data_IF_886703383647
#
_entry.id   IF_886703383647
#
_cell.length_a   1.000
_cell.length_b   1.000
_cell.length_c   1.000
_cell.angle_alpha   90.00
_cell.angle_beta   90.00
_cell.angle_gamma   90.00
#
_symmetry.space_group_name_H-M   'P 1'
#
loop_
_entity.id
_entity.type
_entity.pdbx_description
1 polymer ?
#
# COMPACT_ATOMS: atom_id res chain seq x y z
N UNK A 1 18.60 21.94 -2.00
CA UNK A 1 18.79 20.49 -1.43
C UNK A 1 18.97 19.85 -2.82
N UNK A 2 19.65 18.49 -2.46
CA UNK A 2 20.35 18.14 -3.78
C UNK A 2 20.33 16.14 -2.95
N UNK A 3 19.66 15.43 -3.99
CA UNK A 3 19.27 14.32 -3.63
C UNK A 3 19.93 13.13 -5.22
N UNK A 4 21.10 12.76 -4.71
CA UNK A 4 21.48 11.96 -6.04
C UNK A 4 21.01 9.97 -5.49
N UNK A 5 20.67 9.32 -6.49
CA UNK A 5 20.17 8.26 -6.78
C UNK A 5 21.38 7.28 -7.94
N UNK A 6 22.85 7.04 -7.45
CA UNK A 6 23.21 5.72 -8.34
C UNK A 6 22.28 5.08 -8.87
N UNK A 7 22.90 4.90 -10.07
CA UNK A 7 22.04 3.86 -11.46
C UNK A 7 22.81 3.68 -11.62
N UNK A 8 22.66 2.35 -12.90
CA UNK A 8 24.31 1.72 -13.53
C UNK A 8 24.55 2.27 -14.48
N UNK A 9 25.77 2.09 -14.86
CA UNK A 9 26.38 2.60 -15.70
C UNK A 9 26.95 4.00 -15.71
N UNK A 10 27.24 4.47 -14.33
CA UNK A 10 27.74 5.57 -13.94
C UNK A 10 26.60 6.51 -14.13
N UNK A 11 25.61 6.68 -14.56
CA UNK A 11 24.68 7.49 -14.58
C UNK A 11 23.72 7.75 -12.87
N UNK A 12 23.22 8.93 -12.88
CA UNK A 12 22.43 9.27 -11.81
C UNK A 12 21.02 9.90 -11.83
N UNK A 13 20.46 9.69 -10.73
CA UNK A 13 19.09 10.57 -10.93
C UNK A 13 19.27 11.34 -9.63
N UNK A 14 19.57 12.68 -10.52
CA UNK A 14 19.58 14.10 -9.54
C UNK A 14 18.15 14.44 -9.08
N UNK A 15 17.91 15.18 -8.23
CA UNK A 15 16.55 15.65 -7.69
C UNK A 15 17.40 16.86 -6.87
N UNK A 16 16.55 18.53 -7.35
CA UNK A 16 17.16 19.22 -6.53
C UNK A 16 15.77 20.74 -6.30
N UNK A 17 15.72 21.44 -5.71
CA UNK A 17 14.17 22.46 -5.74
C UNK A 17 14.94 23.53 -6.23
N UNK A 18 14.31 24.76 -6.77
CA UNK A 18 14.40 25.83 -6.62
C UNK A 18 13.41 26.89 -5.91
N UNK A 19 13.66 27.91 -5.39
CA UNK A 19 12.81 29.06 -5.45
C UNK A 19 11.58 29.18 -6.25
N UNK A 20 10.46 29.61 -6.75
CA UNK A 20 9.78 30.01 -8.07
C UNK A 20 10.20 31.24 -8.56
N UNK A 21 10.17 31.17 -9.52
CA UNK A 21 10.80 32.69 -10.33
C UNK A 21 9.68 33.88 -9.39
N UNK A 22 8.63 33.37 -9.18
CA UNK A 22 7.45 34.92 -8.94
C UNK A 22 6.72 34.49 -7.78
N UNK A 23 6.64 35.23 -6.70
CA UNK A 23 5.65 35.16 -5.81
C UNK A 23 3.99 35.63 -6.21
N UNK A 24 3.58 35.64 -7.48
CA UNK A 24 2.79 35.90 -7.73
C UNK A 24 1.53 34.89 -7.71
N UNK A 25 0.41 34.54 -6.89
CA UNK A 25 -0.46 33.68 -6.42
C UNK A 25 -0.94 33.02 -8.25
N UNK A 26 -1.37 33.99 -9.02
CA UNK A 26 -2.26 33.84 -10.33
C UNK A 26 -0.93 33.28 -11.39
N UNK A 27 -0.05 33.48 -11.41
CA UNK A 27 1.04 32.70 -11.92
C UNK A 27 1.37 31.42 -11.40
N UNK A 28 1.38 31.27 -10.06
CA UNK A 28 1.72 30.22 -9.00
C UNK A 28 0.33 29.33 -9.60
N UNK A 29 -1.04 29.67 -9.45
CA UNK A 29 -1.77 28.74 -9.75
C UNK A 29 -2.28 28.43 -11.23
N UNK A 30 -1.65 29.19 -11.74
CA UNK A 30 -1.94 28.74 -13.84
C UNK A 30 -1.13 27.12 -14.02
N UNK A 31 -2.42 26.43 -14.31
CA UNK A 31 -1.92 25.14 -15.07
C UNK A 31 -1.31 25.51 -16.05
N UNK A 32 -1.07 26.52 -17.05
CA UNK A 32 -0.17 26.14 -18.42
C UNK A 32 1.02 26.87 -17.73
N UNK A 33 1.50 27.02 -16.74
CA UNK A 33 2.56 27.49 -16.29
C UNK A 33 3.65 26.10 -15.98
N UNK A 34 4.86 26.00 -17.03
CA UNK A 34 5.71 25.10 -17.28
C UNK A 34 7.15 25.36 -16.76
N UNK A 35 7.55 25.26 -15.69
CA UNK A 35 9.13 25.85 -15.55
C UNK A 35 9.94 24.71 -16.82
N UNK A 36 11.12 25.78 -17.03
CA UNK A 36 12.13 24.97 -17.66
C UNK A 36 13.08 24.21 -16.68
N UNK A 37 13.63 22.88 -17.49
CA UNK A 37 14.27 22.38 -16.53
C UNK A 37 15.34 23.36 -15.99
N UNK A 38 16.60 22.48 -15.38
CA UNK A 38 17.84 22.81 -14.80
C UNK A 38 18.42 22.91 -16.10
N UNK A 39 19.27 24.35 -16.56
CA UNK A 39 20.49 24.12 -17.66
C UNK A 39 21.52 23.34 -16.50
N UNK A 40 22.37 22.65 -17.78
CA UNK A 40 23.68 21.93 -17.01
C UNK A 40 24.25 22.85 -15.89
N UNK A 41 24.36 24.07 -16.28
CA UNK A 41 25.38 24.89 -15.50
C UNK A 41 24.88 25.51 -13.90
N UNK A 42 23.47 25.72 -13.46
CA UNK A 42 22.89 25.50 -12.73
C UNK A 42 22.68 24.25 -11.92
N UNK A 43 22.85 23.13 -12.85
CA UNK A 43 22.85 22.14 -11.80
C UNK A 43 23.87 21.87 -11.07
N UNK A 44 25.19 21.89 -12.00
CA UNK A 44 26.51 21.39 -11.76
C UNK A 44 26.72 22.65 -10.85
N UNK A 45 26.39 23.45 -10.11
CA UNK A 45 26.59 24.82 -9.25
C UNK A 45 26.36 24.15 -8.13
N UNK A 46 24.32 23.73 -8.16
CA UNK A 46 23.69 22.70 -6.99
C UNK A 46 24.36 21.63 -6.71
N UNK A 47 24.52 21.17 -7.05
CA UNK A 47 25.52 19.59 -6.88
C UNK A 47 27.09 19.98 -6.40
N UNK A 48 27.73 20.66 -7.20
CA UNK A 48 29.45 21.44 -6.37
C UNK A 48 28.74 21.99 -4.74
N UNK A 49 27.85 22.89 -4.86
CA UNK A 49 27.79 23.45 -3.02
C UNK A 49 27.31 21.85 -2.33
N UNK A 50 26.75 21.00 -3.08
CA UNK A 50 26.80 19.91 -2.23
C UNK A 50 27.63 19.02 -1.64
N UNK A 51 28.48 18.47 -2.98
CA UNK A 51 29.35 17.79 -2.80
C UNK A 51 30.73 18.60 -3.64
N UNK A 52 31.33 19.28 -3.36
CA UNK A 52 32.60 19.81 -4.21
C UNK A 52 33.44 19.10 -5.20
N UNK A 53 33.88 19.60 -6.09
CA UNK A 53 34.64 19.17 -7.04
C UNK A 53 33.65 17.57 -8.21
N UNK A 54 32.46 18.13 -7.84
CA UNK A 54 31.93 17.05 -9.03
C UNK A 54 31.43 17.78 -10.23
N UNK A 55 31.62 17.47 -11.34
CA UNK A 55 31.29 17.68 -12.46
C UNK A 55 29.96 16.77 -13.17
N UNK A 56 29.22 17.18 -14.31
CA UNK A 56 28.26 16.42 -14.54
C UNK A 56 28.96 16.30 -16.11
N UNK A 57 28.77 15.18 -16.62
CA UNK A 57 29.27 15.05 -18.00
C UNK A 57 28.03 14.81 -18.89
N UNK A 58 27.35 15.04 -18.87
CA UNK A 58 25.75 14.75 -19.75
C UNK A 58 24.60 14.94 -18.94
N UNK A 59 23.48 15.50 -19.61
CA UNK A 59 22.40 15.63 -18.99
C UNK A 59 21.90 14.55 -20.17
N UNK A 60 21.06 13.49 -19.79
CA UNK A 60 20.12 12.60 -20.59
C UNK A 60 18.89 13.00 -20.68
N UNK A 61 18.09 13.10 -20.15
CA UNK A 61 16.99 13.60 -19.60
C UNK A 61 16.76 14.77 -17.94
N UNK A 62 16.16 15.85 -18.57
CA UNK A 62 15.70 16.85 -17.30
C UNK A 62 14.05 17.43 -17.46
N UNK A 63 13.24 17.57 -16.24
CA UNK A 63 12.22 17.98 -16.07
C UNK A 63 12.09 19.09 -15.12
N UNK A 64 11.08 19.71 -14.84
CA UNK A 64 10.59 20.66 -13.91
C UNK A 64 9.51 20.74 -13.73
N UNK A 65 9.27 20.81 -12.33
CA UNK A 65 7.68 20.36 -12.19
C UNK A 65 7.14 21.73 -10.61
N UNK A 66 6.13 22.07 -10.49
CA UNK A 66 5.71 22.90 -9.66
C UNK A 66 5.19 22.26 -8.56
N UNK A 67 5.86 22.00 -6.84
CA UNK A 67 5.25 21.06 -6.12
C UNK A 67 4.22 21.68 -5.56
N UNK A 68 2.76 21.15 -6.21
CA UNK A 68 1.52 21.62 -5.50
C UNK A 68 1.25 20.77 -4.22
N UNK A 69 0.24 21.01 -3.53
CA UNK A 69 -0.94 20.36 -2.42
C UNK A 69 -2.17 20.86 -2.57
N UNK A 70 -2.59 19.70 -3.56
CA UNK A 70 -4.36 20.29 -3.92
C UNK A 70 -4.76 19.02 -4.13
N UNK A 71 -6.81 18.79 -3.55
CA UNK A 71 -7.30 17.98 -3.92
C UNK A 71 -8.28 18.30 -4.08
N UNK A 72 -9.16 18.04 -5.09
CA UNK A 72 -10.10 18.06 -5.94
C UNK A 72 -11.75 18.55 -4.69
N UNK A 73 -12.47 19.45 -5.01
CA UNK A 73 -13.82 19.68 -4.21
C UNK A 73 -14.73 18.21 -4.88
N UNK A 74 -15.07 17.69 -5.91
CA UNK A 74 -15.35 16.41 -6.03
C UNK A 74 -14.56 15.71 -6.82
N UNK A 75 -14.20 14.15 -6.67
CA UNK A 75 -14.65 13.39 -7.25
C UNK A 75 -15.16 12.97 -8.22
N UNK A 76 -16.55 13.58 -7.95
CA UNK A 76 -17.41 12.16 -9.02
C UNK A 76 -18.44 13.55 -9.28
N UNK A 77 -18.75 14.40 -11.08
CA UNK A 77 -19.31 15.05 -11.46
C UNK A 77 -20.22 14.21 -12.37
N UNK A 78 -21.64 13.49 -12.13
CA UNK A 78 -22.42 12.95 -13.16
C UNK A 78 -22.17 11.33 -13.32
N UNK A 79 -21.80 11.43 -14.54
CA UNK A 79 -20.64 9.90 -14.92
C UNK A 79 -19.36 10.67 -14.98
N UNK A 80 -18.45 11.57 -14.74
CA UNK A 80 -17.13 11.78 -14.62
C UNK A 80 -16.61 11.89 -12.99
N UNK A 81 -15.56 11.02 -13.40
CA UNK A 81 -15.01 10.66 -12.20
C UNK A 81 -13.37 10.85 -12.44
N UNK A 82 -13.07 11.79 -11.56
CA UNK A 82 -11.07 12.21 -11.31
C UNK A 82 -10.73 10.60 -10.79
N UNK A 83 -9.18 10.62 -10.89
CA UNK A 83 -8.56 9.67 -10.06
C UNK A 83 -7.40 9.83 -10.18
N UNK A 84 -6.04 10.13 -8.92
CA UNK A 84 -4.90 10.22 -9.41
C UNK A 84 -4.67 11.27 -9.09
N UNK A 85 -3.52 11.90 -10.03
CA UNK A 85 -3.12 13.33 -10.14
C UNK A 85 -4.17 14.03 -10.56
N UNK A 86 -5.46 13.62 -11.08
CA UNK A 86 -6.21 14.42 -11.57
C UNK A 86 -7.37 15.01 -10.52
N UNK A 87 -7.10 14.22 -9.18
CA UNK A 87 -8.11 14.05 -8.12
C UNK A 87 -7.18 14.49 -7.16
N UNK A 88 -5.76 14.73 -7.09
CA UNK A 88 -4.97 15.16 -6.05
C UNK A 88 -3.65 15.44 -6.24
N UNK A 89 -2.80 16.35 -5.77
CA UNK A 89 -1.38 16.75 -6.22
C UNK A 89 -1.24 16.56 -4.84
N UNK A 90 0.23 15.99 -4.51
CA UNK A 90 1.03 15.71 -3.22
C UNK A 90 2.40 16.53 -3.96
N UNK A 91 3.46 16.67 -2.77
CA UNK A 91 4.79 16.57 -2.89
C UNK A 91 5.36 15.76 -2.92
N UNK A 92 6.47 15.12 -3.64
CA UNK A 92 7.10 13.91 -3.31
C UNK A 92 7.60 12.99 -2.62
N UNK A 93 7.37 13.56 -1.48
CA UNK A 93 7.34 13.08 0.09
C UNK A 93 6.82 11.59 0.16
N UNK A 94 8.07 10.36 0.18
CA UNK A 94 7.89 9.21 0.56
C UNK A 94 7.43 8.56 -0.34
N UNK A 95 7.48 9.09 -2.05
CA UNK A 95 7.10 8.79 -2.89
C UNK A 95 5.69 7.93 -3.27
N UNK A 96 4.42 8.95 -2.23
CA UNK A 96 3.15 8.42 -2.15
C UNK A 96 2.67 8.48 -3.53
N UNK A 97 2.58 9.50 -4.22
CA UNK A 97 1.58 10.07 -5.39
C UNK A 97 1.42 8.89 -6.01
N UNK A 98 2.00 8.23 -7.10
CA UNK A 98 1.94 6.97 -7.75
C UNK A 98 0.84 6.01 -7.01
N UNK A 99 0.99 6.11 -5.79
CA UNK A 99 0.61 4.40 -4.71
C UNK A 99 -0.64 5.03 -4.43
N UNK A 100 -0.84 6.11 -4.12
CA UNK A 100 -2.33 6.76 -3.70
C UNK A 100 -3.15 6.77 -5.11
N UNK A 101 -2.85 7.25 -6.23
CA UNK A 101 -3.40 6.90 -7.89
C UNK A 101 -4.03 5.98 -7.84
N UNK A 102 -2.64 4.75 -7.93
CA UNK A 102 -3.42 3.16 -7.88
C UNK A 102 -4.40 2.80 -7.26
N UNK A 103 -4.53 3.21 -5.79
CA UNK A 103 -5.04 2.55 -4.79
C UNK A 103 -6.89 3.33 -5.20
N UNK A 104 -6.69 4.25 -5.72
CA UNK A 104 -8.25 5.40 -6.58
C UNK A 104 -8.89 4.70 -7.69
N UNK A 105 -7.72 4.04 -8.55
CA UNK A 105 -7.67 3.36 -9.43
C UNK A 105 -8.82 2.03 -9.20
N UNK A 106 -8.21 1.17 -8.62
CA UNK A 106 -8.30 -0.13 -8.17
C UNK A 106 -9.53 0.32 -6.80
N UNK A 107 -10.18 1.01 -6.09
CA UNK A 107 -11.43 1.41 -5.33
C UNK A 107 -12.60 1.70 -6.45
N UNK A 108 -12.24 2.90 -7.48
CA UNK A 108 -13.02 2.72 -8.78
C UNK A 108 -14.26 1.84 -9.96
N UNK A 109 -12.66 1.17 -10.12
CA UNK A 109 -12.36 0.44 -10.95
C UNK A 109 -13.88 -0.91 -10.98
N UNK A 110 -13.98 -1.27 -10.18
CA UNK A 110 -14.78 -2.59 -9.97
C UNK A 110 -16.23 -2.01 -9.67
N UNK A 111 -16.23 -0.81 -8.69
CA UNK A 111 -17.50 0.02 -8.43
C UNK A 111 -18.32 0.17 -9.92
N UNK A 112 -17.12 0.61 -10.74
CA UNK A 112 -17.54 1.63 -12.22
C UNK A 112 -18.36 0.18 -12.64
N UNK A 113 -17.29 -0.82 -13.12
CA UNK A 113 -17.33 -2.05 -13.84
C UNK A 113 -18.96 -3.06 -13.50
N UNK A 114 -19.16 -2.96 -11.75
CA UNK A 114 -20.54 -3.57 -11.64
C UNK A 114 -21.47 -2.74 -11.83
N UNK A 115 -21.69 -1.33 -11.62
CA UNK A 115 -22.38 -0.56 -12.02
C UNK A 115 -23.22 -0.24 -13.49
N UNK A 116 -22.12 -0.18 -14.08
CA UNK A 116 -22.36 -0.13 -15.74
C UNK A 116 -22.82 -1.69 -16.46
N UNK A 117 -22.89 -2.71 -15.55
CA UNK A 117 -23.40 -4.10 -15.36
C UNK A 117 -24.17 -4.21 -15.21
N UNK A 118 -24.97 -3.63 -14.68
CA UNK A 118 -26.50 -3.38 -13.70
C UNK A 118 -25.92 -4.31 -12.81
N UNK A 119 -25.15 -4.89 -12.17
CA UNK A 119 -25.05 -5.91 -11.06
C UNK A 119 -24.59 -4.93 -9.52
N UNK A 120 -24.91 -3.94 -9.69
CA UNK A 120 -24.86 -2.96 -8.59
C UNK A 120 -25.62 -1.56 -8.83
N UNK A 121 -26.27 -0.74 -7.37
CA UNK A 121 -27.03 0.60 -8.00
C UNK A 121 -26.14 1.65 -8.02
N UNK A 122 -25.97 2.56 -8.68
CA UNK A 122 -25.40 3.43 -8.60
C UNK A 122 -24.85 4.29 -7.54
N UNK A 123 -25.58 4.48 -6.53
CA UNK A 123 -25.24 4.66 -4.97
C UNK A 123 -23.67 3.86 -4.59
N UNK A 124 -24.26 3.10 -4.63
CA UNK A 124 -22.56 2.35 -5.23
C UNK A 124 -21.41 3.05 -5.28
N UNK A 125 -21.32 3.91 -6.30
CA UNK A 125 -20.20 5.30 -6.88
C UNK A 125 -19.96 6.00 -5.72
N UNK A 126 -20.84 6.56 -5.38
CA UNK A 126 -21.18 7.47 -4.29
C UNK A 126 -20.14 7.33 -3.44
N UNK A 127 -19.79 6.01 -2.75
CA UNK A 127 -19.09 5.41 -1.71
C UNK A 127 -17.41 5.38 -2.40
N UNK A 128 -17.06 5.62 -3.87
CA UNK A 128 -15.72 6.04 -4.19
C UNK A 128 -15.21 7.69 -3.44
N UNK A 129 -15.89 8.58 -3.43
CA UNK A 129 -15.48 9.81 -3.33
C UNK A 129 -15.77 9.81 -1.28
N UNK A 130 -16.53 9.12 -0.88
CA UNK A 130 -16.95 8.76 0.89
C UNK A 130 -15.53 8.16 1.13
N UNK A 131 -14.80 7.41 0.50
CA UNK A 131 -13.71 6.18 1.15
C UNK A 131 -12.63 6.72 0.50
N UNK A 132 -12.53 7.45 -0.26
CA UNK A 132 -11.06 7.93 -0.94
C UNK A 132 -10.53 9.12 -0.86
N UNK A 133 -10.90 10.66 -0.53
CA UNK A 133 -11.40 11.97 -0.52
C UNK A 133 -10.98 11.86 0.78
N UNK A 134 -11.32 11.59 1.77
CA UNK A 134 -10.59 11.93 3.39
C UNK A 134 -8.88 11.17 3.13
N UNK A 135 -8.83 9.93 2.98
CA UNK A 135 -7.93 9.70 2.74
C UNK A 135 -6.97 10.01 2.01
N UNK A 136 -6.56 10.97 0.86
CA UNK A 136 -5.82 11.12 -0.16
C UNK A 136 -5.77 12.88 0.91
N UNK A 137 -6.69 13.53 1.55
CA UNK A 137 -6.73 15.05 2.29
C UNK A 137 -5.66 14.71 3.29
N UNK A 138 -5.57 13.54 3.95
CA UNK A 138 -4.96 13.36 4.96
C UNK A 138 -3.15 12.87 4.36
N UNK A 139 -3.23 12.48 3.20
CA UNK A 139 -1.95 12.03 2.54
C UNK A 139 -1.12 13.16 2.27
N UNK A 140 -2.13 14.34 1.52
CA UNK A 140 -1.69 15.63 0.73
C UNK A 140 -1.41 16.42 1.97
N UNK A 141 -2.16 16.21 2.99
CA UNK A 141 -1.83 17.19 4.27
C UNK A 141 -0.49 16.58 4.70
N UNK A 142 -0.21 15.51 4.73
CA UNK A 142 1.08 14.95 5.42
C UNK A 142 2.02 14.94 4.84
N UNK A 143 2.19 14.90 3.70
CA UNK A 143 3.13 15.37 2.53
C UNK A 143 3.44 16.58 2.24
N UNK A 144 2.53 17.91 2.46
CA UNK A 144 3.28 19.44 2.75
C UNK A 144 3.92 19.65 3.88
N UNK A 145 3.32 18.73 5.23
CA UNK A 145 4.07 19.51 6.47
C UNK A 145 5.41 18.92 6.56
N UNK A 146 5.83 17.98 5.84
CA UNK A 146 6.85 16.90 5.36
C UNK A 146 7.93 17.66 4.88
N UNK A 147 7.33 17.99 4.06
CA UNK A 147 7.76 18.83 2.60
C UNK A 147 8.89 20.02 3.07
N UNK A 148 7.61 20.71 3.59
CA UNK A 148 8.01 21.96 4.48
C UNK A 148 9.02 21.89 5.91
N UNK A 149 8.97 20.50 6.62
CA UNK A 149 9.62 20.59 7.80
C UNK A 149 11.05 20.27 6.81
N UNK A 150 11.14 19.58 5.40
CA UNK A 150 12.49 18.88 5.23
C UNK A 150 13.45 19.97 4.42
N UNK A 151 12.64 20.69 3.22
CA UNK A 151 13.08 22.18 3.00
C UNK A 151 13.51 22.98 2.92
N UNK A 152 12.72 23.13 3.92
CA UNK A 152 12.56 24.67 4.65
C UNK A 152 13.09 25.03 5.81
N UNK A 153 13.97 23.76 6.32
CA UNK A 153 14.56 23.34 7.43
C UNK A 153 16.19 24.35 7.43
N UNK A 154 16.04 25.57 7.83
CA UNK A 154 17.82 26.04 7.79
C UNK A 154 18.65 24.82 8.39
N UNK A 155 19.87 24.76 7.52
CA UNK A 155 20.74 23.85 7.79
C UNK A 155 21.73 23.70 9.06
N UNK A 156 21.41 24.83 9.82
CA UNK A 156 22.10 25.54 10.76
C UNK A 156 20.89 25.23 12.31
N UNK A 157 19.76 25.16 12.11
CA UNK A 157 18.92 25.03 12.61
C UNK A 157 18.58 23.96 13.65
N UNK A 158 17.74 24.39 14.79
CA UNK A 158 17.44 23.53 15.65
C UNK A 158 16.46 21.79 15.12
N UNK A 159 15.60 22.20 13.89
CA UNK A 159 14.77 21.58 13.64
C UNK A 159 15.73 20.28 13.15
N UNK A 160 16.88 20.60 12.00
CA UNK A 160 17.92 20.13 10.64
C UNK A 160 18.74 19.19 11.63
N UNK A 161 19.17 19.89 12.67
CA UNK A 161 19.85 19.25 14.12
C UNK A 161 18.89 17.50 14.60
N UNK A 162 17.32 17.84 15.06
CA UNK A 162 16.82 16.96 15.75
C UNK A 162 16.68 15.80 14.28
N UNK A 163 15.89 16.46 13.20
CA UNK A 163 15.97 15.45 12.10
C UNK A 163 16.99 15.03 11.73
N UNK A 164 18.12 14.86 11.69
CA UNK A 164 19.88 14.52 11.68
C UNK A 164 20.03 13.65 12.88
N UNK A 165 19.82 13.40 14.22
CA UNK A 165 20.61 13.30 15.18
C UNK A 165 19.69 12.09 16.05
N UNK A 166 18.37 12.94 16.18
CA UNK A 166 17.18 12.36 17.02
C UNK A 166 16.34 10.89 16.51
N UNK A 167 15.24 11.87 15.27
CA UNK A 167 14.99 10.78 14.33
C UNK A 167 15.31 9.31 13.97
N UNK A 168 16.71 9.33 13.38
CA UNK A 168 17.51 7.70 13.22
C UNK A 168 17.00 7.07 14.47
N UNK A 169 17.47 7.79 15.57
CA UNK A 169 17.12 6.59 17.01
C UNK A 169 15.71 6.76 17.53
N UNK A 170 14.56 7.53 16.52
CA UNK A 170 13.61 7.32 17.39
C UNK A 170 13.07 6.21 16.26
N UNK A 171 13.41 6.27 14.70
CA UNK A 171 12.87 5.08 14.13
C UNK A 171 13.61 4.24 14.27
N UNK A 172 14.71 3.77 14.75
CA UNK A 172 15.27 2.26 15.37
C UNK A 172 14.76 1.84 16.37
N UNK A 173 13.08 2.44 17.49
CA UNK A 173 12.31 1.68 18.12
C UNK A 173 11.20 0.83 17.20
N UNK A 174 11.67 -0.54 17.26
CA UNK A 174 10.61 -1.53 16.87
C UNK A 174 9.33 -1.25 16.30
N UNK A 175 8.40 -0.48 17.74
CA UNK A 175 7.21 0.03 17.41
C UNK A 175 6.81 1.09 16.64
N UNK A 176 7.47 2.05 16.60
CA UNK A 176 7.81 3.38 15.97
C UNK A 176 8.20 3.28 14.64
N UNK A 177 9.21 2.34 14.13
CA UNK A 177 9.47 1.93 13.09
C UNK A 177 8.75 0.91 11.77
N UNK A 178 8.09 0.18 13.16
CA UNK A 178 6.55 -0.54 12.59
C UNK A 178 5.73 0.47 11.95
N UNK A 179 5.13 1.28 12.91
CA UNK A 179 4.41 2.12 12.25
C UNK A 179 4.44 2.77 11.31
N UNK A 180 5.67 3.60 11.52
CA UNK A 180 6.40 4.66 10.27
C UNK A 180 5.78 3.49 8.55
N UNK A 181 6.47 2.57 8.90
CA UNK A 181 6.86 1.55 7.89
C UNK A 181 5.00 1.41 7.16
N UNK A 182 4.32 1.18 7.79
CA UNK A 182 2.55 0.92 7.73
C UNK A 182 1.99 2.29 6.94
N UNK A 183 2.55 3.29 7.60
CA UNK A 183 2.17 4.25 7.14
C UNK A 183 2.44 5.03 5.61
N UNK A 184 3.79 4.80 5.92
CA UNK A 184 4.52 4.86 4.16
C UNK A 184 4.30 3.90 3.36
N UNK A 185 4.59 2.73 3.52
CA UNK A 185 3.86 1.75 3.08
C UNK A 185 1.92 1.60 2.37
N UNK A 186 1.41 2.68 3.26
CA UNK A 186 -0.15 2.42 3.05
C UNK A 186 -1.21 1.34 3.57
N UNK A 187 -0.59 0.11 4.26
CA UNK A 187 -0.53 -0.73 4.25
C UNK A 187 -1.48 -0.79 5.76
N UNK A 188 -1.42 0.48 6.57
CA UNK A 188 -2.44 1.23 7.35
C UNK A 188 -4.02 1.72 7.15
N UNK A 189 -4.05 1.97 5.96
CA UNK A 189 -4.99 2.07 4.95
C UNK A 189 -6.59 1.69 5.78
N UNK A 190 -7.31 2.47 6.44
CA UNK A 190 -8.58 1.74 6.29
C UNK A 190 -9.67 2.43 5.58
N UNK A 191 -10.86 2.25 5.06
CA UNK A 191 -12.04 3.16 4.44
C UNK A 191 -12.82 3.60 5.64
N UNK A 192 -13.18 4.69 6.40
CA UNK A 192 -14.20 5.27 6.94
C UNK A 192 -15.22 4.64 6.78
N UNK A 193 -15.87 4.71 8.01
CA UNK A 193 -17.32 3.86 8.24
C UNK A 193 -17.83 4.95 7.66
N UNK A 194 -19.12 4.42 6.52
CA UNK A 194 -19.55 5.18 5.63
C UNK A 194 -21.12 5.35 6.06
N UNK A 195 -21.81 6.19 6.58
CA UNK A 195 -23.27 5.89 7.55
C UNK A 195 -24.31 5.52 6.36
N UNK A 196 -24.21 6.05 5.06
CA UNK A 196 -24.80 5.57 3.50
C UNK A 196 -24.68 3.96 3.63
N UNK A 197 -25.99 3.21 4.16
CA UNK A 197 -26.20 1.62 3.99
C UNK A 197 -25.46 0.70 3.64
N UNK A 198 -24.41 0.92 3.97
CA UNK A 198 -23.06 -0.62 4.08
C UNK A 198 -22.93 0.01 5.55
N UNK A 199 -23.19 -0.32 7.14
CA UNK A 199 -22.95 -0.44 7.70
C UNK A 199 -22.06 -1.32 7.87
N UNK A 200 -20.81 -1.19 7.86
CA UNK A 200 -19.87 -2.24 8.19
C UNK A 200 -19.73 -2.37 9.58
N UNK A 201 -20.69 -3.19 10.18
CA UNK A 201 -21.03 -3.49 11.53
C UNK A 201 -19.61 -4.67 12.38
N UNK A 202 -19.94 -4.63 13.52
CA UNK A 202 -19.07 -5.94 14.39
C UNK A 202 -17.91 -4.92 14.93
N UNK A 203 -17.80 -5.25 16.37
CA UNK A 203 -16.71 -5.44 17.02
C UNK A 203 -15.76 -6.58 16.42
N UNK A 204 -14.04 -5.78 16.83
CA UNK A 204 -13.51 -7.31 16.33
C UNK A 204 -13.53 -8.90 16.77
N UNK A 205 -13.89 -9.36 16.92
CA UNK A 205 -14.06 -10.47 17.72
C UNK A 205 -13.12 -11.25 18.17
N UNK A 206 -11.75 -10.65 18.16
CA UNK A 206 -10.76 -11.18 18.70
C UNK A 206 -9.41 -10.19 18.91
N UNK A 207 -9.07 -9.80 20.01
CA UNK A 207 -7.77 -9.05 19.46
C UNK A 207 -6.74 -8.82 18.59
N UNK A 208 -6.63 -7.79 17.63
CA UNK A 208 -6.01 -7.61 16.75
C UNK A 208 -6.58 -8.20 15.37
N UNK A 209 -7.79 -8.43 15.91
CA UNK A 209 -8.50 -9.35 14.30
C UNK A 209 -8.42 -7.55 13.24
N UNK A 210 -8.86 -8.58 11.83
CA UNK A 210 -8.92 -7.67 10.68
C UNK A 210 -10.17 -6.54 10.86
N UNK A 211 -10.25 -5.54 11.17
CA UNK A 211 -11.66 -4.67 11.13
C UNK A 211 -12.28 -4.10 10.29
N UNK A 212 -13.36 -4.20 10.06
CA UNK A 212 -14.19 -3.58 8.93
C UNK A 212 -13.19 -3.01 8.40
N UNK A 213 -13.58 -1.97 6.80
CA UNK A 213 -13.07 -1.05 5.99
C UNK A 213 -11.44 -1.43 6.28
N UNK A 214 -10.73 -2.40 6.82
CA UNK A 214 -9.26 -2.49 6.65
C UNK A 214 -9.43 -3.43 5.33
N UNK A 215 -7.80 -3.25 4.86
CA UNK A 215 -7.46 -4.34 3.97
C UNK A 215 -7.35 -5.93 4.70
N UNK A 216 -7.73 -6.62 3.59
CA UNK A 216 -7.11 -8.19 4.23
C UNK A 216 -6.16 -8.46 3.99
N UNK A 217 -5.26 -8.92 5.59
CA UNK A 217 -3.84 -9.39 5.31
C UNK A 217 -3.80 -10.29 4.17
N UNK A 218 -2.23 -10.53 3.86
CA UNK A 218 -2.05 -11.68 3.65
C UNK A 218 -1.06 -12.88 4.36
N UNK A 219 -1.41 -13.74 4.06
CA UNK A 219 -1.25 -15.18 5.11
C UNK A 219 -0.92 -16.61 4.46
N UNK A 220 -0.44 -16.93 4.74
CA UNK A 220 0.22 -18.73 4.59
C UNK A 220 -1.34 -19.44 4.47
N UNK A 221 -1.97 -19.89 3.26
CA UNK A 221 -3.12 -21.12 2.99
C UNK A 221 -2.37 -22.14 2.62
N UNK A 222 -3.62 -23.15 3.40
CA UNK A 222 -3.69 -24.72 2.72
C UNK A 222 -4.84 -25.10 2.17
N UNK A 223 -5.32 -25.43 1.09
CA UNK A 223 -6.80 -26.01 0.97
C UNK A 223 -6.90 -27.45 0.96
N UNK A 224 -7.73 -27.84 2.32
CA UNK A 224 -7.77 -29.54 2.32
C UNK A 224 -8.53 -29.61 1.39
N UNK A 225 -9.00 -31.02 0.80
CA UNK A 225 -10.02 -31.11 0.18
C UNK A 225 -9.83 -32.82 0.35
N UNK A 226 -10.99 -33.47 0.75
CA UNK A 226 -10.95 -34.96 1.31
C UNK A 226 -9.86 -35.24 2.08
N UNK A 227 -9.40 -34.46 2.92
CA UNK A 227 -8.33 -34.77 3.98
C UNK A 227 -7.31 -34.29 3.20
N UNK A 228 -7.12 -33.99 2.40
CA UNK A 228 -5.27 -34.08 1.91
C UNK A 228 -5.15 -32.07 1.36
N UNK A 229 -4.07 -32.32 0.87
CA UNK A 229 -3.28 -30.90 0.72
C UNK A 229 -3.29 -30.85 -0.60
N UNK A 230 -4.75 -30.42 -0.97
CA UNK A 230 -5.25 -29.71 -2.81
C UNK A 230 -4.48 -28.56 -3.54
N UNK A 231 -3.98 -27.23 -2.32
CA UNK A 231 -3.07 -26.14 -2.65
C UNK A 231 -2.79 -25.71 -1.38
N UNK A 232 -1.08 -25.03 -1.61
CA UNK A 232 -0.93 -24.14 -0.75
C UNK A 232 0.10 -23.07 -1.38
N UNK A 233 -0.34 -22.15 -0.49
CA UNK A 233 0.07 -20.65 -1.46
C UNK A 233 -0.24 -19.59 -0.29
N UNK A 234 -0.06 -18.10 -0.90
CA UNK A 234 -0.84 -16.80 -0.20
C UNK A 234 -2.31 -16.62 -0.61
N UNK A 235 -2.73 -16.07 0.59
CA UNK A 235 -4.29 -15.56 0.70
C UNK A 235 -4.23 -14.49 -0.70
N UNK A 236 -2.99 -13.57 -0.91
CA UNK A 236 -3.28 -12.52 -2.60
C UNK A 236 -3.45 -13.32 -3.33
N UNK A 237 -3.17 -14.15 -3.65
CA UNK A 237 -3.08 -15.09 -4.72
C UNK A 237 -4.72 -15.48 -5.02
N UNK A 238 -5.66 -15.74 -3.80
CA UNK A 238 -6.93 -15.90 -3.89
C UNK A 238 -7.74 -14.72 -4.47
N UNK A 239 -7.38 -14.12 -4.04
CA UNK A 239 -7.87 -12.18 -4.09
C UNK A 239 -7.34 -11.21 -5.59
N UNK A 240 -6.46 -12.18 -6.26
CA UNK A 240 -5.89 -11.60 -7.14
C UNK A 240 -7.04 -11.72 -8.74
N UNK A 241 -8.53 -12.24 -8.53
CA UNK A 241 -8.94 -12.09 -9.62
C UNK A 241 -10.24 -11.24 -9.08
N UNK A 242 -11.03 -10.67 -10.40
CA UNK A 242 -12.09 -9.59 -9.99
C UNK A 242 -13.60 -10.59 -9.43
N UNK A 243 -13.30 -10.92 -8.30
CA UNK A 243 -14.66 -11.49 -7.43
C UNK A 243 -14.39 -10.48 -6.07
N UNK A 244 -15.81 -11.21 -5.08
CA UNK A 244 -15.87 -10.82 -4.04
C UNK A 244 -15.72 -12.47 -3.27
N UNK A 245 -14.36 -12.60 -1.73
CA UNK A 245 -14.34 -13.68 -1.50
C UNK A 245 -14.84 -13.43 0.26
N UNK A 246 -15.84 -14.45 0.42
CA UNK A 246 -16.16 -14.74 1.88
C UNK A 246 -15.43 -15.63 2.44
N UNK A 247 -14.70 -15.02 3.61
CA UNK A 247 -13.83 -16.11 4.42
C UNK A 247 -14.16 -16.34 5.16
N UNK A 248 -14.54 -17.84 5.72
CA UNK A 248 -15.06 -18.40 6.89
C UNK A 248 -14.33 -19.12 7.87
N UNK A 249 -13.94 -18.41 9.15
CA UNK A 249 -12.72 -18.73 9.85
C UNK A 249 -13.37 -19.81 10.65
N UNK A 250 -13.04 -21.22 10.88
CA UNK A 250 -13.33 -22.11 11.97
C UNK A 250 -11.86 -22.18 12.67
N UNK A 251 -12.17 -21.80 14.38
CA UNK A 251 -10.70 -22.42 14.99
C UNK A 251 -11.02 -23.69 15.42
N UNK A 252 -10.00 -24.38 14.99
CA UNK A 252 -9.80 -26.07 15.12
C UNK A 252 -8.93 -26.03 16.45
N UNK A 253 -9.83 -26.49 17.35
CA UNK A 253 -9.49 -26.74 19.06
C UNK A 253 -8.28 -27.76 18.67
N UNK A 254 -7.10 -27.10 19.56
CA UNK A 254 -5.65 -27.57 20.16
C UNK A 254 -6.08 -29.05 20.11
N UNK A 255 -4.98 -30.59 19.31
CA UNK A 255 -5.64 -31.40 19.49
C UNK A 255 -5.28 -31.86 21.23
N UNK A 256 -5.87 -32.13 22.16
CA UNK A 256 -5.73 -32.72 23.52
C UNK A 256 -4.04 -33.40 23.71
N UNK A 257 -2.96 -33.16 23.78
CA UNK A 257 -2.03 -34.43 24.11
C UNK A 257 -2.68 -35.44 24.35
N UNK A 258 -2.19 -36.84 23.75
CA UNK A 258 -2.62 -38.15 24.39
C UNK A 258 -2.17 -38.18 25.99
N UNK A 259 -2.96 -38.23 26.80
CA UNK A 259 -2.88 -38.27 28.59
C UNK A 259 -1.92 -39.58 28.49
N UNK A 260 -1.46 -40.40 27.71
CA UNK A 260 -0.46 -41.28 27.97
C UNK A 260 0.64 -41.22 26.83
N UNK A 261 1.79 -41.25 27.54
CA UNK A 261 3.49 -41.27 26.68
C UNK A 261 3.52 -41.63 25.38
N UNK A 262 2.92 -41.20 24.61
CA UNK A 262 3.16 -41.52 23.30
C UNK A 262 3.04 -39.97 22.56
N UNK A 263 4.23 -39.81 22.21
CA UNK A 263 4.68 -38.44 21.43
C UNK A 263 4.12 -38.67 20.31
N UNK A 264 2.75 -37.98 20.24
CA UNK A 264 2.12 -37.37 18.87
C UNK A 264 2.21 -36.18 18.94
N UNK A 265 3.14 -35.44 18.23
CA UNK A 265 3.80 -34.40 17.92
C UNK A 265 2.34 -33.86 17.07
N UNK A 266 1.33 -32.50 18.03
CA UNK A 266 0.01 -32.09 17.57
C UNK A 266 0.63 -31.31 15.68
N UNK A 267 0.82 -31.70 14.96
CA UNK A 267 0.67 -31.44 14.15
C UNK A 267 -0.31 -32.58 13.23
N UNK A 268 -1.59 -32.41 12.39
CA UNK A 268 -2.60 -33.42 11.78
C UNK A 268 -1.65 -34.48 10.89
N UNK A 269 -1.52 -35.46 10.96
CA UNK A 269 -0.75 -36.32 10.44
C UNK A 269 -0.39 -35.78 8.54
N UNK A 270 -1.74 -35.16 7.98
CA UNK A 270 -1.93 -34.78 6.99
C UNK A 270 -1.43 -33.32 6.49
N UNK A 271 -0.59 -32.55 7.99
CA UNK A 271 0.23 -31.33 7.92
C UNK A 271 1.78 -31.93 7.36
N UNK A 272 1.64 -33.08 7.75
CA UNK A 272 2.89 -33.62 7.92
C UNK A 272 3.76 -34.86 6.90
N UNK A 273 3.10 -34.90 6.23
CA UNK A 273 2.96 -35.87 5.41
C UNK A 273 3.83 -35.64 3.86
N UNK A 274 4.25 -33.93 4.14
CA UNK A 274 4.98 -33.08 3.19
C UNK A 274 6.65 -33.16 3.66
N UNK A 275 6.91 -33.79 4.39
CA UNK A 275 8.15 -33.32 5.61
C UNK A 275 8.99 -33.83 4.87
N UNK A 276 9.00 -34.78 3.54
CA UNK A 276 10.24 -35.27 2.98
C UNK A 276 10.66 -34.54 1.49
N UNK A 277 10.44 -33.31 1.64
CA UNK A 277 10.87 -31.76 0.41
C UNK A 277 11.59 -30.84 1.08
N UNK A 278 12.20 -30.39 1.03
CA UNK A 278 13.30 -29.41 1.02
C UNK A 278 13.70 -28.92 2.61
N UNK A 279 14.91 -29.10 3.16
CA UNK A 279 15.35 -28.01 4.21
C UNK A 279 15.12 -27.09 3.89
N UNK A 280 14.56 -26.11 4.63
CA UNK A 280 14.50 -25.11 4.85
C UNK A 280 13.22 -24.24 6.26
N UNK A 281 14.39 -23.80 7.26
CA UNK A 281 13.60 -23.45 8.36
C UNK A 281 12.00 -22.18 8.23
N UNK A 282 11.13 -22.75 8.37
CA UNK A 282 10.02 -21.68 8.46
C UNK A 282 9.53 -21.66 9.61
N UNK A 283 8.90 -20.22 9.71
CA UNK A 283 8.55 -19.71 10.63
C UNK A 283 7.33 -20.82 10.82
N UNK A 284 6.80 -21.21 12.56
CA UNK A 284 5.53 -22.18 12.41
C UNK A 284 4.28 -20.91 12.10
N UNK A 285 3.08 -21.36 11.46
CA UNK A 285 1.99 -20.67 11.50
C UNK A 285 1.36 -20.07 13.37
N UNK A 286 2.25 -20.46 13.96
CA UNK A 286 1.83 -19.48 15.31
C UNK A 286 1.95 -18.05 15.18
N UNK A 287 2.81 -17.47 14.23
CA UNK A 287 3.45 -16.18 14.12
C UNK A 287 2.73 -15.32 13.66
N UNK A 288 1.34 -15.81 13.10
CA UNK A 288 -0.13 -15.08 12.70
C UNK A 288 -0.98 -14.43 14.02
N UNK A 289 -1.55 -13.70 13.95
CA UNK A 289 -2.43 -13.04 15.28
C UNK A 289 -3.96 -14.04 14.65
N UNK A 290 -3.77 -14.80 13.50
CA UNK A 290 -5.15 -15.95 13.45
C UNK A 290 -5.14 -16.96 14.19
N UNK A 291 -3.71 -17.40 14.74
CA UNK A 291 -3.43 -18.75 15.35
C UNK A 291 -3.73 -19.95 14.11
N UNK A 292 -3.66 -21.69 14.65
CA UNK A 292 -4.33 -22.30 13.76
C UNK A 292 -6.10 -22.16 13.26
N UNK A 293 -5.99 -22.06 12.23
CA UNK A 293 -7.78 -21.76 12.06
C UNK A 293 -7.45 -22.49 10.37
N UNK A 294 -8.75 -23.18 10.23
CA UNK A 294 -9.50 -23.41 9.24
C UNK A 294 -10.06 -22.47 8.46
N UNK A 295 -9.83 -22.63 7.17
CA UNK A 295 -10.57 -21.56 5.71
C UNK A 295 -11.25 -22.32 5.39
N UNK A 296 -12.53 -22.35 5.13
CA UNK A 296 -13.86 -22.34 4.22
C UNK A 296 -14.02 -21.51 3.22
N UNK A 297 -13.53 -22.00 2.39
CA UNK A 297 -14.37 -21.36 1.34
C UNK A 297 -15.83 -21.60 0.19
N UNK A 298 -16.65 -20.85 0.68
CA UNK A 298 -18.25 -21.34 0.11
C UNK A 298 -17.92 -21.04 -1.52
N UNK A 299 -18.31 -21.89 -2.38
CA UNK A 299 -18.66 -21.92 -3.59
C UNK A 299 -18.53 -20.84 -4.55
N UNK A 300 -17.99 -19.81 -4.72
CA UNK A 300 -17.58 -18.67 -5.26
C UNK A 300 -16.29 -18.84 -5.85
N UNK A 301 -14.75 -20.06 -5.36
CA UNK A 301 -13.80 -20.40 -5.45
C UNK A 301 -13.56 -20.97 -6.52
N UNK A 302 -14.43 -22.12 -7.10
CA UNK A 302 -14.11 -23.15 -7.54
C UNK A 302 -13.88 -22.91 -9.28
N UNK A 303 -14.24 -21.77 -9.30
CA UNK A 303 -13.15 -21.63 -10.37
C UNK A 303 -11.92 -20.82 -10.79
N UNK A 304 -11.69 -20.28 -9.12
CA UNK A 304 -10.52 -19.51 -9.32
C UNK A 304 -9.20 -20.74 -8.88
N UNK A 305 -9.61 -21.72 -7.96
CA UNK A 305 -9.29 -23.00 -7.69
C UNK A 305 -8.53 -23.79 -9.30
N UNK A 306 -9.87 -23.52 -10.25
CA UNK A 306 -9.31 -24.79 -11.37
C UNK A 306 -8.92 -23.67 -11.95
N UNK A 307 -8.69 -22.36 -12.33
CA UNK A 307 -8.17 -21.42 -12.97
C UNK A 307 -6.41 -21.50 -12.41
N UNK A 308 -5.97 -21.56 -11.16
CA UNK A 308 -4.92 -21.93 -10.57
C UNK A 308 -4.04 -22.91 -10.61
N UNK A 309 -4.56 -24.16 -11.39
CA UNK A 309 -4.20 -25.49 -11.70
C UNK A 309 -4.59 -26.44 -10.79
N UNK A 310 -5.90 -26.15 -10.02
CA UNK A 310 -6.50 -27.21 -9.12
C UNK A 310 -6.68 -28.43 -9.85
N UNK A 311 -6.87 -29.49 -9.42
CA UNK A 311 -7.58 -30.42 -10.57
C UNK A 311 -8.77 -30.77 -10.46
N UNK A 312 -8.94 -30.85 -11.98
CA UNK A 312 -10.65 -31.24 -12.53
C UNK A 312 -11.48 -32.03 -11.91
N UNK A 313 -12.71 -31.16 -11.42
CA UNK A 313 -13.68 -32.12 -10.76
C UNK A 313 -14.07 -32.86 -11.87
N UNK A 314 -14.11 -34.22 -12.19
CA UNK A 314 -15.08 -35.05 -12.41
C UNK A 314 -16.31 -35.27 -12.57
N UNK A 315 -17.55 -35.12 -13.14
CA UNK A 315 -18.59 -34.65 -12.62
C UNK A 315 -19.46 -36.03 -12.54
N UNK A 316 -19.49 -35.75 -10.40
CA UNK A 316 -20.90 -36.83 -10.39
C UNK A 316 -22.23 -36.02 -10.02
#
# INVERSE_FOLDING_TARGET
MVLGVALSDDRWRLVTTRPLPTSNPYELLDPAYRPLPFTKEELEKAVCQAVPGTEIYEIMWGDAFSINSRVAESFQLGNGFLCGDAAHLSPPIAYQGLNVGVQDAMNLSWKLARVVRGTAYSSLLETYQAERKPIDEIIVRNTSRGYKELVEAKPQGLTHWLLKNVLPRIFGLKSVGRHLSKAISMTSQKYPHSETHMTLTGPAMMPKAVEPGSRAPDARIGLLRENRVSFQGRLHQLYASPHFTLLLTARIPDPKPPSNNGLICGCCDICMDGANMYSGTYPQAADSAMGRCLLQMVRLADDVVRRLGGPKSEPK
#
